data_IF_151096613473
#
_entry.id   IF_151096613473
#
_cell.length_a   1.000
_cell.length_b   1.000
_cell.length_c   1.000
_cell.angle_alpha   90.00
_cell.angle_beta   90.00
_cell.angle_gamma   90.00
#
_symmetry.space_group_name_H-M   'P 1'
#
loop_
_entity.id
_entity.type
_entity.pdbx_description
1 polymer ?
#
# COMPACT_ATOMS: atom_id res chain seq x y z
N UNK A 1 -45.05 39.11 -0.34
CA UNK A 1 -46.47 39.68 0.44
C UNK A 1 -47.45 39.66 -0.61
N UNK A 2 -48.27 38.84 -0.21
CA UNK A 2 -49.78 38.72 -1.26
C UNK A 2 -50.18 37.76 -1.89
N UNK A 3 -50.49 36.40 -1.08
CA UNK A 3 -51.72 35.79 -1.75
C UNK A 3 -51.92 34.82 -0.72
N UNK A 4 -52.71 35.49 -0.41
CA UNK A 4 -53.01 33.95 1.34
C UNK A 4 -54.35 33.83 1.13
N UNK A 5 -55.30 34.03 -0.27
CA UNK A 5 -56.50 33.76 -0.51
C UNK A 5 -56.45 32.80 -1.74
N UNK A 6 -56.52 31.42 -1.63
CA UNK A 6 -56.87 30.55 -2.94
C UNK A 6 -57.83 31.34 -3.77
N UNK A 7 -57.47 31.69 -5.16
CA UNK A 7 -58.83 32.31 -5.76
C UNK A 7 -59.71 30.99 -6.14
N UNK A 8 -60.05 29.90 -6.11
CA UNK A 8 -60.61 29.04 -6.50
C UNK A 8 -61.70 28.67 -5.19
N UNK A 9 -61.35 29.87 -4.26
CA UNK A 9 -62.35 29.97 -3.16
C UNK A 9 -63.71 30.92 -3.26
N UNK A 10 -63.08 32.21 -4.19
CA UNK A 10 -63.87 33.29 -4.48
C UNK A 10 -65.11 32.46 -4.82
N UNK A 11 -66.53 33.08 -4.19
CA UNK A 11 -67.54 33.00 -4.68
C UNK A 11 -68.24 33.92 -5.40
N UNK A 12 -68.94 33.95 -6.65
CA UNK A 12 -69.19 34.71 -7.39
C UNK A 12 -70.23 35.82 -7.06
N UNK A 13 -70.37 37.03 -7.08
CA UNK A 13 -71.01 37.75 -6.70
C UNK A 13 -72.77 37.31 -7.52
N UNK A 14 -73.79 38.01 -7.12
CA UNK A 14 -74.70 37.63 -7.47
C UNK A 14 -75.13 39.03 -8.31
N UNK A 15 -74.93 39.32 -9.57
CA UNK A 15 -75.01 40.71 -10.01
C UNK A 15 -76.55 40.65 -10.47
N UNK A 16 -77.69 39.80 -10.12
CA UNK A 16 -78.81 39.88 -10.58
C UNK A 16 -79.47 40.68 -9.31
N UNK A 17 -79.02 40.81 -7.94
CA UNK A 17 -79.24 40.91 -6.58
C UNK A 17 -79.43 42.79 -7.15
N UNK A 18 -80.53 43.32 -5.95
CA UNK A 18 -80.89 44.67 -5.88
C UNK A 18 -80.06 45.36 -5.72
N UNK A 19 -78.98 45.06 -5.27
CA UNK A 19 -77.77 45.71 -4.55
C UNK A 19 -76.73 45.76 -5.98
N UNK A 20 -76.57 45.82 -6.82
CA UNK A 20 -75.92 46.01 -8.48
C UNK A 20 -76.86 46.92 -9.51
N UNK A 21 -78.42 47.16 -8.95
CA UNK A 21 -79.00 47.42 -9.60
C UNK A 21 -78.50 49.16 -10.46
N UNK A 22 -78.26 49.73 -9.09
CA UNK A 22 -77.92 51.32 -9.29
C UNK A 22 -76.58 51.05 -10.50
N UNK A 23 -75.37 50.00 -10.68
CA UNK A 23 -74.68 50.10 -11.35
C UNK A 23 -75.04 49.20 -12.97
N UNK A 24 -76.26 48.94 -12.84
CA UNK A 24 -76.74 48.53 -14.42
C UNK A 24 -77.67 49.55 -14.83
N UNK A 25 -78.42 50.22 -14.02
CA UNK A 25 -78.87 51.46 -14.25
C UNK A 25 -77.95 52.33 -14.95
N UNK A 26 -76.63 52.47 -14.88
CA UNK A 26 -75.56 53.52 -15.19
C UNK A 26 -75.64 52.68 -16.67
N UNK A 27 -75.08 51.74 -16.99
CA UNK A 27 -74.68 51.05 -18.33
C UNK A 27 -75.98 51.38 -19.48
N UNK A 28 -77.10 50.86 -18.92
CA UNK A 28 -77.99 51.04 -19.68
C UNK A 28 -78.24 52.58 -20.05
N UNK A 29 -78.00 53.62 -18.87
CA UNK A 29 -78.39 54.94 -19.87
C UNK A 29 -77.85 55.96 -20.94
N UNK A 30 -77.05 54.69 -21.89
CA UNK A 30 -76.21 55.07 -23.15
C UNK A 30 -76.32 53.77 -23.90
N UNK A 31 -76.74 52.60 -23.78
CA UNK A 31 -77.16 51.33 -25.07
C UNK A 31 -78.59 51.00 -24.52
N UNK A 32 -78.94 50.38 -26.08
CA UNK A 32 -80.29 49.63 -26.16
C UNK A 32 -80.17 48.24 -25.56
N UNK A 33 -79.73 47.90 -24.53
CA UNK A 33 -79.35 46.88 -23.86
C UNK A 33 -80.34 46.65 -22.29
N UNK A 34 -80.69 45.33 -22.07
CA UNK A 34 -81.26 44.82 -20.84
C UNK A 34 -80.89 44.99 -19.87
N UNK A 35 -81.48 44.80 -18.68
CA UNK A 35 -80.78 44.53 -17.11
C UNK A 35 -80.51 43.07 -17.40
N UNK A 36 -81.06 42.33 -17.95
CA UNK A 36 -80.29 41.14 -17.91
C UNK A 36 -79.03 40.80 -18.37
N UNK A 37 -79.06 41.39 -19.91
CA UNK A 37 -77.51 41.20 -20.83
C UNK A 37 -76.63 41.74 -20.05
N UNK A 38 -76.54 42.76 -19.19
CA UNK A 38 -75.75 43.76 -18.28
C UNK A 38 -75.31 42.43 -16.91
N UNK A 39 -76.01 42.25 -16.46
CA UNK A 39 -75.73 40.90 -15.40
C UNK A 39 -75.45 39.97 -15.74
N UNK A 40 -75.01 39.55 -17.22
CA UNK A 40 -74.90 38.32 -17.53
C UNK A 40 -73.60 38.71 -18.19
N UNK A 41 -73.11 40.16 -18.82
CA UNK A 41 -71.75 40.39 -18.94
C UNK A 41 -71.08 41.16 -17.94
N UNK A 42 -71.57 41.19 -16.86
CA UNK A 42 -70.76 41.66 -15.06
C UNK A 42 -70.07 40.07 -15.16
N UNK A 43 -71.44 39.20 -14.83
CA UNK A 43 -71.43 38.02 -14.46
C UNK A 43 -69.90 36.99 -15.26
N UNK A 44 -69.95 37.32 -17.01
CA UNK A 44 -68.80 37.08 -17.78
C UNK A 44 -67.42 37.94 -17.39
N UNK A 45 -67.50 38.84 -17.26
CA UNK A 45 -66.08 39.15 -16.93
C UNK A 45 -65.43 38.88 -15.69
N UNK A 46 -65.91 38.80 -14.35
CA UNK A 46 -65.58 38.21 -13.44
C UNK A 46 -65.31 36.63 -13.40
N UNK A 47 -66.09 36.37 -14.38
CA UNK A 47 -65.40 34.82 -14.69
C UNK A 47 -64.07 34.50 -15.22
N UNK A 48 -63.80 35.44 -16.16
CA UNK A 48 -62.53 35.78 -17.40
C UNK A 48 -61.09 36.28 -16.43
N UNK A 49 -61.62 37.08 -15.27
CA UNK A 49 -60.90 37.56 -14.30
C UNK A 49 -60.46 36.49 -12.76
N UNK A 50 -61.54 35.75 -12.82
CA UNK A 50 -61.69 34.55 -11.99
C UNK A 50 -60.59 33.42 -12.27
N UNK A 51 -60.73 33.03 -13.76
CA UNK A 51 -60.08 31.87 -14.51
C UNK A 51 -58.63 32.72 -14.78
N UNK A 52 -58.65 33.86 -14.66
CA UNK A 52 -56.75 34.73 -14.89
C UNK A 52 -56.13 34.43 -13.40
N UNK A 53 -56.71 34.48 -12.40
CA UNK A 53 -56.20 34.58 -10.99
C UNK A 53 -56.01 33.23 -10.47
N UNK A 54 -57.60 32.19 -11.19
CA UNK A 54 -56.57 30.83 -10.49
C UNK A 54 -55.29 30.19 -11.83
N UNK A 55 -55.44 30.43 -13.44
CA UNK A 55 -54.30 30.13 -13.96
C UNK A 55 -53.08 30.70 -13.66
N UNK A 56 -53.30 31.38 -12.70
CA UNK A 56 -52.10 32.19 -12.24
C UNK A 56 -51.14 32.16 -10.77
N UNK A 57 -52.52 31.75 -10.42
CA UNK A 57 -51.92 30.93 -8.85
C UNK A 57 -51.54 29.47 -9.23
N UNK A 58 -52.03 28.35 -10.25
CA UNK A 58 -52.13 26.69 -10.33
C UNK A 58 -50.25 27.40 -10.70
N UNK A 59 -49.42 28.15 -11.79
CA UNK A 59 -49.01 28.49 -12.12
C UNK A 59 -47.52 28.25 -11.04
N UNK A 60 -47.99 29.71 -10.23
CA UNK A 60 -47.10 29.57 -9.25
C UNK A 60 -46.99 28.42 -8.00
N UNK A 61 -48.15 27.66 -7.72
CA UNK A 61 -48.14 26.50 -6.89
C UNK A 61 -47.26 25.75 -7.96
N UNK A 62 -47.53 25.42 -9.13
CA UNK A 62 -46.46 24.45 -9.87
C UNK A 62 -45.10 24.49 -10.07
N UNK A 63 -44.55 26.40 -10.02
CA UNK A 63 -43.20 26.29 -9.87
C UNK A 63 -42.51 26.14 -8.52
N UNK A 64 -43.14 26.74 -7.74
CA UNK A 64 -42.85 26.76 -6.12
C UNK A 64 -43.04 25.17 -5.68
N UNK A 65 -43.60 23.95 -6.37
CA UNK A 65 -43.45 22.61 -6.25
C UNK A 65 -42.08 22.11 -6.89
N UNK A 66 -42.23 22.59 -7.95
CA UNK A 66 -41.52 22.34 -9.19
C UNK A 66 -39.31 22.81 -8.86
N UNK A 67 -39.61 23.76 -8.02
CA UNK A 67 -38.37 24.28 -7.13
C UNK A 67 -37.80 23.19 -5.64
N UNK A 68 -39.21 23.04 -4.68
CA UNK A 68 -38.99 22.35 -4.06
C UNK A 68 -38.32 20.78 -4.42
N UNK A 69 -39.00 20.03 -5.31
CA UNK A 69 -38.74 18.80 -5.83
C UNK A 69 -37.20 18.87 -6.51
N UNK A 70 -37.18 19.75 -7.29
CA UNK A 70 -35.39 20.06 -7.70
C UNK A 70 -34.65 20.09 -6.27
N UNK A 71 -35.08 21.28 -5.37
CA UNK A 71 -33.79 21.49 -4.22
C UNK A 71 -33.84 19.95 -3.54
N UNK A 72 -34.92 19.33 -3.26
CA UNK A 72 -35.00 17.84 -2.74
C UNK A 72 -34.01 16.50 -3.26
N UNK A 73 -34.14 17.14 -4.91
CA UNK A 73 -33.46 16.25 -5.72
C UNK A 73 -32.13 16.56 -5.54
N UNK A 74 -31.78 17.80 -5.68
CA UNK A 74 -30.30 18.25 -5.53
C UNK A 74 -29.71 17.85 -4.36
N UNK A 75 -30.37 17.70 -2.56
CA UNK A 75 -30.25 17.38 -1.50
C UNK A 75 -29.77 16.20 -1.85
N UNK A 76 -30.51 15.00 -2.02
CA UNK A 76 -30.27 13.73 -1.67
C UNK A 76 -29.12 13.01 -2.90
N UNK A 77 -28.92 13.81 -3.87
CA UNK A 77 -27.61 13.67 -5.35
C UNK A 77 -26.51 14.37 -4.08
N UNK A 78 -26.19 15.47 -3.25
CA UNK A 78 -25.52 15.69 -2.80
C UNK A 78 -25.04 14.57 -1.63
N UNK A 79 -26.05 14.19 -0.74
CA UNK A 79 -25.85 12.92 0.42
C UNK A 79 -24.98 11.79 -0.31
N UNK A 80 -25.70 11.53 -1.76
CA UNK A 80 -25.02 10.41 -2.18
C UNK A 80 -23.59 10.43 -2.65
N UNK A 81 -22.75 11.59 -3.07
CA UNK A 81 -21.79 12.09 -3.56
C UNK A 81 -21.07 12.08 -2.43
N UNK A 82 -21.70 12.19 -1.08
CA UNK A 82 -20.67 12.10 -0.04
C UNK A 82 -20.75 11.49 0.75
N UNK A 83 -21.60 10.38 0.67
CA UNK A 83 -21.22 8.88 1.20
C UNK A 83 -20.81 8.27 -0.33
N UNK A 84 -20.62 8.41 -0.97
CA UNK A 84 -19.64 7.73 -1.92
C UNK A 84 -18.29 8.20 -1.75
N UNK A 85 -17.91 9.71 -1.60
CA UNK A 85 -16.42 9.90 -1.13
C UNK A 85 -16.17 9.39 0.31
N UNK A 86 -17.01 9.24 1.14
CA UNK A 86 -16.31 8.91 2.36
C UNK A 86 -16.29 7.00 1.74
N UNK A 87 -16.96 6.08 1.79
CA UNK A 87 -17.03 5.28 1.40
C UNK A 87 -15.50 4.99 0.44
N UNK A 88 -15.35 6.27 -0.44
CA UNK A 88 -13.53 6.19 -1.28
C UNK A 88 -12.36 6.15 -0.39
N UNK A 89 -12.98 7.18 0.51
CA UNK A 89 -12.16 7.37 1.61
C UNK A 89 -11.29 6.35 2.67
N UNK A 90 -12.15 5.97 2.91
CA UNK A 90 -12.53 4.71 3.82
C UNK A 90 -11.56 3.53 3.20
N UNK A 91 -11.97 3.14 1.67
CA UNK A 91 -11.38 2.11 1.41
C UNK A 91 -9.99 2.43 0.74
N UNK A 92 -9.53 3.70 0.60
CA UNK A 92 -8.20 4.08 0.34
C UNK A 92 -7.37 4.17 1.38
N UNK A 93 -7.80 4.64 3.05
CA UNK A 93 -7.26 4.29 4.15
C UNK A 93 -7.22 2.83 4.43
N UNK A 94 -7.90 1.31 4.58
CA UNK A 94 -8.19 0.54 4.94
C UNK A 94 -6.53 -0.53 3.74
N UNK A 95 -6.71 0.19 1.90
CA UNK A 95 -5.97 -0.40 1.36
C UNK A 95 -4.34 0.33 1.56
N UNK A 96 -4.00 1.95 1.83
CA UNK A 96 -3.17 2.38 2.77
C UNK A 96 -2.79 1.26 3.95
N UNK A 97 -3.26 1.22 4.52
CA UNK A 97 -3.08 -0.02 6.27
C UNK A 97 -2.64 -1.13 5.55
N UNK A 98 -3.23 -1.82 4.73
CA UNK A 98 -3.10 -3.05 4.17
C UNK A 98 -1.54 -3.03 3.65
N UNK A 99 -1.36 -2.15 2.75
CA UNK A 99 0.12 -1.85 2.33
C UNK A 99 1.49 -1.97 3.59
N UNK A 100 0.98 -0.81 4.59
CA UNK A 100 1.74 -0.61 5.58
C UNK A 100 1.55 -1.97 6.56
N UNK A 101 1.04 -2.95 6.41
CA UNK A 101 1.08 -4.55 7.08
C UNK A 101 2.89 -4.81 6.64
N UNK A 102 3.19 -5.28 7.67
CA UNK A 102 4.61 -5.76 7.14
C UNK A 102 4.58 -7.11 6.38
N UNK A 103 4.51 -7.50 5.40
CA UNK A 103 4.57 -8.94 4.77
C UNK A 103 5.31 -9.74 5.42
N UNK A 104 4.55 -10.23 6.48
CA UNK A 104 5.46 -11.13 6.96
C UNK A 104 5.58 -12.25 5.89
N UNK A 105 7.02 -13.54 5.63
CA UNK A 105 6.97 -13.96 4.63
C UNK A 105 6.27 -15.31 5.18
N UNK A 106 5.52 -15.93 4.28
CA UNK A 106 5.11 -17.48 4.22
C UNK A 106 6.04 -18.41 4.88
N UNK A 107 5.90 -19.35 5.77
CA UNK A 107 6.82 -19.95 6.31
C UNK A 107 6.78 -21.74 5.71
N UNK A 108 7.57 -22.10 4.82
CA UNK A 108 7.17 -23.64 4.32
C UNK A 108 7.38 -24.57 5.64
N UNK A 109 5.81 -25.05 5.98
CA UNK A 109 5.61 -25.82 7.15
C UNK A 109 6.22 -26.80 6.97
N UNK A 110 6.32 -27.40 5.97
CA UNK A 110 6.97 -29.06 5.19
C UNK A 110 8.66 -29.16 5.47
N UNK A 111 9.15 -27.74 5.90
CA UNK A 111 10.84 -27.93 6.06
C UNK A 111 11.08 -27.88 7.84
N UNK A 112 11.46 -28.90 8.13
CA UNK A 112 12.27 -29.43 9.28
C UNK A 112 12.95 -27.99 9.49
N UNK A 113 13.20 -27.55 10.28
CA UNK A 113 14.27 -26.81 11.05
C UNK A 113 14.64 -27.71 11.66
N UNK A 114 16.44 -28.15 10.92
CA UNK A 114 17.33 -29.17 12.05
C UNK A 114 17.30 -28.01 13.15
N UNK A 115 18.04 -29.02 14.42
CA UNK A 115 17.92 -28.62 15.81
C UNK A 115 19.58 -28.28 15.98
N UNK A 116 20.78 -28.03 14.78
CA UNK A 116 21.60 -27.86 14.67
C UNK A 116 21.49 -26.22 13.84
N UNK A 117 22.08 -24.78 14.34
CA UNK A 117 22.51 -23.92 13.79
C UNK A 117 23.79 -24.29 13.28
N UNK A 118 23.47 -24.11 11.63
CA UNK A 118 25.10 -24.54 11.11
C UNK A 118 26.11 -22.85 11.49
N UNK A 119 27.07 -23.38 11.60
CA UNK A 119 28.05 -22.22 11.67
C UNK A 119 28.07 -21.30 10.30
N UNK A 120 27.72 -20.17 10.38
CA UNK A 120 27.69 -19.38 8.88
C UNK A 120 29.08 -18.27 9.06
N UNK A 121 29.68 -18.83 8.33
CA UNK A 121 31.47 -18.21 8.36
C UNK A 121 31.07 -16.64 7.64
N UNK A 122 31.70 -15.65 7.66
CA UNK A 122 31.55 -14.32 6.99
C UNK A 122 31.28 -13.74 5.98
N UNK A 123 30.62 -12.94 5.81
CA UNK A 123 30.21 -12.58 4.20
C UNK A 123 31.06 -12.21 3.67
N UNK A 124 32.70 -11.54 4.39
CA UNK A 124 33.85 -11.56 3.68
C UNK A 124 34.24 -12.90 2.85
N UNK A 125 34.36 -14.00 3.80
CA UNK A 125 34.61 -15.29 3.53
C UNK A 125 34.11 -15.86 2.63
N UNK A 126 32.64 -16.06 2.51
CA UNK A 126 31.50 -16.46 1.10
C UNK A 126 31.76 -15.84 0.25
N UNK A 127 32.39 -14.08 0.13
CA UNK A 127 32.64 -13.65 -0.91
C UNK A 127 33.82 -14.13 -1.70
N UNK A 128 34.75 -14.26 -1.14
CA UNK A 128 36.44 -14.58 -1.48
C UNK A 128 35.48 -15.93 -2.14
N UNK A 129 35.11 -16.66 -1.26
CA UNK A 129 34.91 -18.51 -2.37
C UNK A 129 34.22 -17.89 -3.23
N UNK A 130 33.69 -17.26 -3.32
CA UNK A 130 32.35 -17.07 -5.09
C UNK A 130 33.36 -16.26 -5.57
N UNK A 131 34.59 -15.78 -5.48
CA UNK A 131 35.57 -15.19 -6.23
C UNK A 131 36.42 -16.48 -6.60
N UNK A 132 36.40 -17.37 -6.33
CA UNK A 132 38.00 -18.52 -6.15
C UNK A 132 39.05 -17.62 -5.11
N UNK A 133 38.80 -17.20 -4.78
CA UNK A 133 39.71 -16.18 -3.95
C UNK A 133 40.88 -17.12 -2.93
N UNK A 134 41.65 -17.28 -2.25
CA UNK A 134 42.25 -17.44 -1.34
C UNK A 134 41.39 -17.20 -0.22
N UNK A 135 41.41 -17.36 0.94
CA UNK A 135 40.52 -17.09 2.44
C UNK A 135 41.03 -18.22 3.58
N UNK A 136 41.43 -17.51 4.45
CA UNK A 136 42.12 -18.39 5.33
C UNK A 136 41.06 -19.34 6.38
N UNK A 137 41.10 -20.72 6.43
CA UNK A 137 40.61 -21.36 7.35
C UNK A 137 40.06 -21.10 8.29
N UNK A 138 40.22 -20.01 9.00
CA UNK A 138 40.06 -19.75 10.50
C UNK A 138 38.50 -19.14 10.25
N UNK A 139 38.26 -18.49 9.19
CA UNK A 139 36.76 -17.95 9.09
C UNK A 139 35.76 -19.13 9.20
N UNK A 140 36.00 -20.33 8.94
CA UNK A 140 35.51 -21.71 8.68
C UNK A 140 35.14 -22.22 9.90
N UNK A 141 35.99 -21.90 10.71
CA UNK A 141 36.39 -22.37 12.16
C UNK A 141 35.07 -22.32 13.38
N UNK A 142 34.74 -22.84 13.87
CA UNK A 142 33.70 -22.72 14.95
C UNK A 142 33.57 -20.90 15.75
N UNK A 143 35.16 -20.81 16.01
CA UNK A 143 35.14 -19.35 17.07
C UNK A 143 35.23 -18.14 16.14
N UNK A 144 35.89 -18.57 14.32
CA UNK A 144 35.45 -17.46 13.18
C UNK A 144 33.71 -17.33 13.10
N UNK A 145 33.56 -18.14 13.06
CA UNK A 145 31.71 -18.32 12.85
C UNK A 145 30.61 -17.49 14.07
N UNK A 146 31.55 -17.87 15.49
CA UNK A 146 31.11 -17.16 16.17
C UNK A 146 31.37 -15.17 16.31
N UNK A 147 32.45 -14.89 15.83
CA UNK A 147 32.89 -13.81 15.35
C UNK A 147 32.17 -13.02 14.59
N UNK A 148 32.01 -13.80 14.00
CA UNK A 148 31.23 -13.49 12.13
C UNK A 148 29.68 -13.47 12.53
N UNK A 149 28.95 -13.77 13.72
CA UNK A 149 27.56 -13.51 13.78
C UNK A 149 27.61 -12.83 14.92
N UNK A 150 28.88 -12.34 16.08
CA UNK A 150 28.86 -11.09 16.51
C UNK A 150 29.14 -9.94 15.90
N UNK A 151 29.94 -9.62 15.25
CA UNK A 151 30.76 -8.44 14.21
C UNK A 151 28.75 -8.27 13.51
N UNK A 152 28.01 -9.28 12.58
CA UNK A 152 27.01 -9.04 12.60
C UNK A 152 25.69 -8.34 12.95
N UNK A 153 26.03 -8.45 14.60
CA UNK A 153 24.99 -8.49 15.69
C UNK A 153 25.12 -6.15 15.33
N UNK A 154 26.67 -6.19 15.54
CA UNK A 154 27.21 -4.80 15.53
C UNK A 154 26.93 -3.73 14.15
N UNK A 155 27.22 -4.70 13.22
CA UNK A 155 27.52 -3.37 12.12
C UNK A 155 25.96 -3.54 11.61
N UNK A 156 25.33 -2.39 11.77
CA UNK A 156 24.18 -1.92 10.68
C UNK A 156 24.37 -2.91 9.52
N UNK A 157 23.36 -3.68 8.87
CA UNK A 157 23.57 -4.22 7.51
C UNK A 157 22.98 -2.81 6.43
N UNK A 158 22.79 -1.90 6.48
CA UNK A 158 22.88 -0.50 5.56
C UNK A 158 23.71 -0.10 5.34
N UNK A 159 24.96 -0.84 5.65
CA UNK A 159 26.42 0.36 5.67
C UNK A 159 26.67 -0.25 3.55
N UNK A 160 27.05 0.54 3.10
CA UNK A 160 27.50 0.20 1.55
C UNK A 160 28.29 0.92 1.48
N UNK A 161 29.54 0.51 0.89
CA UNK A 161 30.75 1.05 0.79
C UNK A 161 31.03 0.65 -1.37
N UNK A 162 31.82 2.09 -1.29
CA UNK A 162 32.29 2.27 -2.99
C UNK A 162 32.56 1.52 -3.41
N UNK A 163 32.56 0.42 -4.06
CA UNK A 163 33.97 -0.06 -4.62
C UNK A 163 33.82 -0.52 -6.39
N UNK A 164 34.91 0.05 -6.83
CA UNK A 164 35.32 -0.06 -8.05
C UNK A 164 35.16 -1.54 -8.44
N UNK A 165 34.53 -2.32 -9.88
CA UNK A 165 34.34 -2.90 -10.43
C UNK A 165 34.91 -3.04 -12.02
N UNK A 166 35.77 -3.40 -12.70
CA UNK A 166 36.33 -3.02 -13.53
C UNK A 166 36.18 -1.31 -14.09
N UNK A 167 35.42 -0.75 -14.79
CA UNK A 167 35.30 0.73 -14.90
C UNK A 167 34.07 1.19 -14.54
N UNK A 168 33.01 0.36 -13.49
CA UNK A 168 32.13 1.02 -12.94
C UNK A 168 32.21 0.82 -11.35
N UNK A 169 31.45 2.08 -10.84
CA UNK A 169 31.03 2.60 -9.43
C UNK A 169 29.96 1.37 -8.70
N UNK A 170 30.34 0.43 -8.27
CA UNK A 170 29.20 -0.51 -7.97
C UNK A 170 29.35 -0.64 -5.90
N UNK A 171 28.31 -0.48 -5.58
CA UNK A 171 27.44 -0.18 -3.93
C UNK A 171 27.64 -2.06 -3.63
N UNK A 172 28.63 -1.78 -2.15
CA UNK A 172 28.84 -3.26 -1.77
C UNK A 172 28.80 -3.27 -0.35
N UNK A 173 27.91 -4.05 0.27
CA UNK A 173 27.95 -4.34 1.98
C UNK A 173 29.16 -4.10 2.48
N UNK A 174 29.32 -3.14 3.49
CA UNK A 174 30.74 -2.89 3.86
C UNK A 174 31.24 -4.31 4.48
N UNK A 175 30.61 -5.10 4.96
CA UNK A 175 30.89 -6.36 6.04
C UNK A 175 31.41 -7.37 4.85
N UNK A 176 30.94 -7.30 3.36
CA UNK A 176 31.27 -8.18 2.47
C UNK A 176 33.10 -7.79 2.47
N UNK A 177 33.70 -7.05 2.59
CA UNK A 177 34.65 -6.17 1.64
C UNK A 177 35.92 -5.97 2.99
N UNK A 178 35.34 -5.73 4.41
CA UNK A 178 36.25 -6.13 5.05
C UNK A 178 36.90 -7.31 6.13
N UNK A 179 38.03 -7.58 6.10
CA UNK A 179 38.65 -8.56 6.88
C UNK A 179 38.42 -8.22 8.35
N UNK A 180 38.22 -9.73 8.77
CA UNK A 180 38.06 -9.20 10.73
C UNK A 180 39.62 -8.81 11.08
N UNK A 181 39.52 -7.93 12.09
CA UNK A 181 41.18 -8.05 12.65
C UNK A 181 41.64 -8.80 13.45
N UNK A 182 41.08 -9.87 13.83
CA UNK A 182 41.16 -10.92 14.79
C UNK A 182 41.65 -12.48 13.94
N UNK A 183 42.05 -12.46 12.63
CA UNK A 183 41.77 -13.24 11.69
C UNK A 183 43.33 -14.37 11.94
N UNK A 184 43.39 -15.76 12.55
CA UNK A 184 44.65 -16.73 12.17
C UNK A 184 44.99 -16.67 11.11
N UNK A 185 46.27 -16.77 10.90
CA UNK A 185 46.40 -17.32 9.70
C UNK A 185 47.00 -18.87 9.63
N UNK A 186 46.46 -19.48 8.50
CA UNK A 186 46.76 -20.97 8.22
C UNK A 186 47.33 -21.98 9.05
N UNK A 187 48.70 -21.59 8.94
CA UNK A 187 49.64 -21.90 10.01
C UNK A 187 49.74 -22.25 11.20
N UNK A 188 49.58 -20.93 11.79
CA UNK A 188 48.72 -20.76 13.33
C UNK A 188 47.82 -21.02 13.94
N UNK A 189 46.70 -21.46 12.88
CA UNK A 189 46.43 -22.57 13.84
C UNK A 189 46.33 -23.56 14.66
N UNK A 190 45.38 -24.24 15.83
CA UNK A 190 45.55 -25.14 16.49
C UNK A 190 44.72 -26.00 15.68
N UNK A 191 45.50 -27.73 15.52
CA UNK A 191 45.04 -28.80 14.70
C UNK A 191 43.96 -29.17 14.95
N UNK A 192 42.69 -28.86 16.25
CA UNK A 192 41.79 -29.22 16.46
C UNK A 192 40.62 -28.09 15.36
N UNK A 193 41.38 -26.74 15.44
CA UNK A 193 40.27 -25.56 14.57
C UNK A 193 40.29 -26.07 13.32
N UNK A 194 42.07 -26.17 12.70
CA UNK A 194 42.23 -26.92 10.96
C UNK A 194 41.13 -27.86 11.08
N UNK A 195 41.07 -28.92 11.52
CA UNK A 195 39.94 -30.37 11.50
C UNK A 195 38.62 -29.77 11.50
N UNK A 196 38.38 -29.19 12.27
CA UNK A 196 36.77 -28.38 12.06
C UNK A 196 36.26 -27.27 11.04
N UNK A 197 37.35 -26.47 10.50
CA UNK A 197 37.53 -25.22 10.12
C UNK A 197 37.40 -26.20 8.34
N UNK A 198 38.00 -27.12 8.10
CA UNK A 198 38.21 -27.66 6.60
C UNK A 198 36.67 -28.42 6.15
N UNK A 199 35.93 -29.14 7.32
CA UNK A 199 34.72 -29.16 7.04
C UNK A 199 33.77 -28.60 6.82
N UNK A 200 33.82 -27.54 7.44
CA UNK A 200 32.88 -26.22 7.28
C UNK A 200 33.16 -25.81 5.99
N UNK A 201 34.57 -25.51 5.78
CA UNK A 201 34.99 -25.05 3.93
C UNK A 201 34.22 -25.81 3.24
N UNK A 202 34.83 -27.48 2.89
CA UNK A 202 34.20 -28.50 2.23
C UNK A 202 32.99 -28.28 2.13
N UNK A 203 32.08 -28.00 3.34
CA UNK A 203 30.72 -27.71 3.53
C UNK A 203 30.03 -26.51 2.20
N UNK A 204 30.92 -25.17 2.54
CA UNK A 204 30.65 -23.91 1.93
C UNK A 204 30.51 -23.99 0.36
N UNK A 205 32.01 -24.81 -0.22
CA UNK A 205 32.85 -24.83 -1.28
C UNK A 205 31.48 -25.74 -1.93
N UNK A 206 30.99 -26.67 -1.31
CA UNK A 206 29.83 -27.70 -2.13
C UNK A 206 28.47 -26.55 -2.26
N UNK A 207 28.33 -25.93 -1.03
CA UNK A 207 27.25 -25.22 -1.74
C UNK A 207 26.81 -24.03 -2.48
N UNK A 208 28.47 -23.26 -2.43
CA UNK A 208 28.69 -22.56 -3.73
C UNK A 208 28.61 -23.29 -5.27
N UNK A 209 28.22 -24.36 -5.23
CA UNK A 209 28.70 -25.18 -6.71
C UNK A 209 29.81 -25.07 -6.99
N UNK A 210 31.11 -25.07 -6.59
CA UNK A 210 32.20 -24.98 -7.35
C UNK A 210 32.30 -26.48 -8.06
N UNK A 211 33.46 -26.34 -9.20
CA UNK A 211 33.32 -27.20 -10.24
C UNK A 211 33.80 -28.72 -9.71
N UNK A 212 33.36 -29.98 -9.82
CA UNK A 212 33.65 -31.15 -8.73
C UNK A 212 34.84 -31.29 -8.55
N UNK A 213 35.68 -31.11 -10.10
CA UNK A 213 37.15 -31.36 -10.06
C UNK A 213 38.44 -30.46 -8.96
N UNK A 214 37.47 -29.57 -8.73
CA UNK A 214 38.36 -28.68 -7.53
C UNK A 214 37.55 -28.69 -6.27
N UNK A 215 36.29 -29.45 -6.04
CA UNK A 215 35.64 -29.79 -4.69
C UNK A 215 36.92 -31.52 -4.53
N UNK A 216 36.72 -32.26 -5.42
CA UNK A 216 37.40 -33.40 -5.34
C UNK A 216 38.83 -33.36 -4.96
N UNK A 217 39.09 -32.17 -5.72
CA UNK A 217 41.06 -32.21 -5.63
C UNK A 217 41.43 -31.51 -4.12
N UNK A 218 40.57 -30.64 -3.88
CA UNK A 218 40.47 -30.04 -2.27
C UNK A 218 40.39 -31.08 -1.04
N UNK A 219 39.10 -31.99 -1.31
CA UNK A 219 39.12 -33.21 -0.41
C UNK A 219 39.85 -34.03 -0.01
N UNK A 220 40.11 -34.65 -0.96
CA UNK A 220 42.01 -36.17 -1.51
C UNK A 220 43.04 -34.69 -0.87
N UNK A 221 43.29 -33.28 -0.83
CA UNK A 221 44.47 -32.57 -0.22
C UNK A 221 44.42 -32.89 0.97
N UNK A 222 43.09 -32.16 1.71
CA UNK A 222 42.78 -32.07 3.40
C UNK A 222 42.92 -33.55 4.14
N UNK A 223 42.19 -34.43 3.09
CA UNK A 223 42.05 -35.94 3.32
C UNK A 223 43.70 -36.35 3.92
N UNK A 224 44.53 -36.33 2.67
CA UNK A 224 46.06 -36.73 3.00
C UNK A 224 46.61 -36.10 3.97
N UNK A 225 46.25 -34.32 4.48
CA UNK A 225 47.20 -33.60 5.51
C UNK A 225 46.21 -34.83 7.03
N UNK A 226 45.08 -35.03 6.85
CA UNK A 226 44.92 -35.38 8.48
C UNK A 226 45.11 -37.14 8.77
N UNK A 227 45.37 -37.88 7.39
CA UNK A 227 45.86 -39.29 7.67
C UNK A 227 47.20 -39.39 7.39
N UNK A 228 48.30 -38.21 7.38
CA UNK A 228 49.52 -37.96 6.93
C UNK A 228 50.46 -39.10 8.03
N UNK A 229 51.00 -39.82 8.16
CA UNK A 229 51.52 -40.98 8.68
C UNK A 229 53.15 -39.58 9.63
N UNK A 230 53.41 -38.80 9.56
CA UNK A 230 54.46 -37.92 10.19
C UNK A 230 53.03 -36.63 10.70
N UNK A 231 51.56 -36.88 11.43
CA UNK A 231 51.16 -36.26 12.13
C UNK A 231 51.55 -37.09 13.23
N UNK A 232 52.10 -38.20 13.71
CA UNK A 232 52.30 -38.97 14.83
C UNK A 232 53.69 -38.30 15.13
N UNK A 233 54.13 -37.72 14.58
CA UNK A 233 55.49 -37.17 14.82
C UNK A 233 55.41 -36.09 16.41
N UNK A 234 57.12 -35.67 16.62
CA UNK A 234 56.94 -34.46 17.42
C UNK A 234 56.54 -33.17 16.58
N UNK A 235 56.47 -32.35 16.65
CA UNK A 235 55.72 -31.48 15.78
C UNK A 235 54.88 -31.63 14.79
N UNK A 236 54.85 -32.85 14.62
CA UNK A 236 54.00 -33.47 12.88
C UNK A 236 52.53 -32.82 13.07
N UNK A 237 52.02 -32.13 13.85
CA UNK A 237 50.83 -31.32 13.33
C UNK A 237 51.25 -30.09 13.07
N UNK A 238 52.43 -29.11 13.78
CA UNK A 238 52.82 -27.87 13.11
C UNK A 238 53.62 -27.73 11.54
N UNK A 239 54.16 -28.86 11.70
CA UNK A 239 54.94 -28.99 10.30
C UNK A 239 53.56 -29.31 9.13
N UNK A 240 52.30 -30.04 9.39
CA UNK A 240 51.77 -30.43 8.43
C UNK A 240 50.66 -29.03 8.26
N UNK A 241 50.35 -28.03 9.09
CA UNK A 241 49.61 -26.93 9.23
C UNK A 241 50.59 -26.05 8.71
N UNK A 242 51.97 -25.98 8.53
CA UNK A 242 52.83 -24.85 7.45
C UNK A 242 53.16 -25.20 6.09
N UNK A 243 52.49 -26.67 6.41
CA UNK A 243 52.04 -27.13 4.60
C UNK A 243 51.58 -27.14 3.90
N UNK A 244 50.42 -26.74 4.77
CA UNK A 244 48.42 -26.63 4.41
C UNK A 244 48.46 -25.03 4.05
N UNK A 245 49.00 -24.20 4.46
CA UNK A 245 49.36 -22.76 4.71
C UNK A 245 49.69 -22.16 3.18
#
# INVERSE_FOLDING_TARGET
>A
MLADENPALDIQPEFSSPTFEALRNCIIGGTQTTHEEVATELANVWKQDHNLRETAWTRQVEEETHLVADAAHAELEQLEQECLHLERETKAELQEAEKKKPKINDFKSRTIVGDTLTPCPSQYAIQKLKSFEFVELYYFSPDGCKKAADEAKTSSDDTFGLTRVDDFIALKPVASCKPSCKVIQDHSLDWQQFDLAKNSFLLHINKLSWPEKHQWALTMFFMNIITHPSRNEPLGEKSLLLYAA
#
